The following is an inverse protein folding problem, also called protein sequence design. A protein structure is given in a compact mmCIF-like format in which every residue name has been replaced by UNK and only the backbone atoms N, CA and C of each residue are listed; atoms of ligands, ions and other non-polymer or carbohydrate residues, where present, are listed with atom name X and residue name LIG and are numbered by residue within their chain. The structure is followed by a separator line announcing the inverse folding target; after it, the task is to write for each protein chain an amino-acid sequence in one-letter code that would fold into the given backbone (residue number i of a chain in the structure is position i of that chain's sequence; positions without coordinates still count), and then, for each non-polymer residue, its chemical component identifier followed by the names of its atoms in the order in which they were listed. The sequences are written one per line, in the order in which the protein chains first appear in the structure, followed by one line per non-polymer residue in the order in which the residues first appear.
data_IF_455394189912
#
_entry.id   IF_455394189912
#
_cell.length_a   1.000
_cell.length_b   1.000
_cell.length_c   1.000
_cell.angle_alpha   90.00
_cell.angle_beta   90.00
_cell.angle_gamma   90.00
#
_symmetry.space_group_name_H-M   'P 1'
#
loop_
_entity.id
_entity.type
_entity.pdbx_description
1 polymer ?
#
# COMPACT_ATOMS: atom_id res chain seq x y z
N UNK A 1 4.29 -18.81 -10.33
CA UNK A 1 3.46 -17.85 -9.46
C UNK A 1 1.83 -17.41 -10.25
N UNK A 2 1.67 -17.37 -11.46
CA UNK A 2 0.80 -16.71 -12.03
C UNK A 2 -0.40 -17.44 -12.03
N UNK A 3 -0.66 -18.65 -12.05
CA UNK A 3 -1.88 -19.40 -11.96
C UNK A 3 -1.78 -20.30 -10.87
N UNK A 4 -1.32 -19.68 -10.12
CA UNK A 4 -1.21 -21.02 -8.17
C UNK A 4 -2.55 -21.10 -8.00
N UNK A 5 -3.41 -21.89 -7.63
CA UNK A 5 -4.86 -21.79 -7.39
C UNK A 5 -4.68 -22.65 -6.26
N UNK A 6 -4.17 -23.66 -5.92
CA UNK A 6 -3.91 -25.07 -4.81
C UNK A 6 -5.58 -25.25 -4.54
N UNK A 7 -6.30 -25.84 -5.24
CA UNK A 7 -7.26 -26.82 -4.97
C UNK A 7 -7.17 -28.09 -3.54
N UNK A 8 -6.32 -28.65 -3.73
CA UNK A 8 -6.35 -29.34 -2.95
C UNK A 8 -5.28 -29.54 -1.84
N UNK A 9 -4.65 -28.36 -1.68
CA UNK A 9 -3.77 -28.03 -0.59
C UNK A 9 -4.46 -26.95 0.12
N UNK A 10 -4.92 -27.32 1.23
CA UNK A 10 -5.60 -26.07 2.01
C UNK A 10 -4.93 -24.98 3.06
N UNK A 11 -3.13 -25.47 3.25
CA UNK A 11 -2.59 -24.35 3.77
C UNK A 11 -1.91 -23.07 2.96
N UNK A 12 -1.74 -24.16 1.61
CA UNK A 12 -1.24 -23.32 0.17
C UNK A 12 -2.21 -22.05 -0.20
N UNK A 13 -3.60 -22.72 -0.20
CA UNK A 13 -4.52 -21.79 -0.38
C UNK A 13 -5.09 -20.63 0.49
N UNK A 14 -4.84 -21.13 1.92
CA UNK A 14 -4.81 -20.03 2.85
C UNK A 14 -3.56 -18.75 2.46
N UNK A 15 -2.34 -19.15 2.28
CA UNK A 15 -1.52 -18.10 1.47
C UNK A 15 -2.07 -17.81 0.78
N UNK A 16 -2.42 -18.55 -0.46
CA UNK A 16 -2.79 -17.43 -1.48
C UNK A 16 -3.86 -16.27 -1.40
N UNK A 17 -4.82 -16.80 -0.73
CA UNK A 17 -6.13 -15.84 0.13
C UNK A 17 -5.26 -14.99 0.87
N UNK A 18 -4.70 -14.79 1.57
CA UNK A 18 -4.06 -13.48 2.29
C UNK A 18 -2.89 -13.19 1.41
N UNK A 19 -2.51 -13.04 0.49
CA UNK A 19 -0.96 -12.86 0.05
C UNK A 19 -1.63 -12.45 -1.32
N UNK A 20 -1.44 -13.27 -2.34
CA UNK A 20 -1.75 -13.20 -3.73
C UNK A 20 -3.11 -12.74 -3.86
N UNK A 21 -4.57 -13.46 -3.36
CA UNK A 21 -5.97 -12.55 -3.35
C UNK A 21 -5.84 -11.31 -3.11
N UNK A 22 -5.57 -10.80 -1.94
CA UNK A 22 -5.79 -9.69 -1.06
C UNK A 22 -4.81 -8.51 -2.09
N UNK A 23 -3.53 -8.99 -2.08
CA UNK A 23 -3.27 -7.94 -3.59
C UNK A 23 -3.83 -7.35 -4.29
N UNK A 24 -4.24 -8.42 -4.98
CA UNK A 24 -4.74 -8.24 -6.21
C UNK A 24 -5.87 -7.29 -6.16
N UNK A 25 -6.82 -7.81 -4.99
CA UNK A 25 -8.14 -7.24 -4.86
C UNK A 25 -7.49 -5.70 -3.99
N UNK A 26 -6.43 -5.39 -3.55
CA UNK A 26 -5.92 -4.03 -3.33
C UNK A 26 -5.74 -3.18 -4.50
N UNK A 27 -4.80 -3.66 -5.35
CA UNK A 27 -4.91 -3.26 -6.87
C UNK A 27 -6.04 -2.59 -7.61
N UNK A 28 -6.89 -3.69 -7.42
CA UNK A 28 -7.86 -3.45 -8.28
C UNK A 28 -8.99 -2.02 -7.92
N UNK A 29 -8.92 -2.37 -6.15
CA UNK A 29 -9.55 -0.79 -5.78
C UNK A 29 -8.80 0.20 -5.94
N UNK A 30 -7.58 0.49 -5.81
CA UNK A 30 -6.75 1.02 -5.96
C UNK A 30 -6.55 1.74 -7.61
N UNK A 31 -6.82 0.84 -8.65
CA UNK A 31 -6.88 1.45 -9.80
C UNK A 31 -7.72 2.93 -9.98
N UNK A 32 -8.72 2.84 -10.11
CA UNK A 32 -9.32 4.28 -10.51
C UNK A 32 -8.41 5.64 -10.08
N UNK A 33 -8.07 5.25 -8.66
CA UNK A 33 -7.57 6.44 -8.33
C UNK A 33 -6.01 6.51 -8.89
N UNK A 34 -5.56 5.82 -9.23
CA UNK A 34 -4.03 5.67 -9.36
C UNK A 34 -3.93 5.80 -11.23
N UNK A 35 -4.73 5.15 -11.77
CA UNK A 35 -5.23 5.23 -13.31
C UNK A 35 -5.27 6.78 -13.55
N UNK A 36 -6.37 7.38 -12.60
CA UNK A 36 -6.53 9.23 -12.84
C UNK A 36 -5.48 9.89 -12.50
N UNK A 37 -4.09 9.35 -11.60
CA UNK A 37 -3.24 10.20 -11.09
C UNK A 37 -2.15 10.10 -12.83
N UNK A 38 -1.83 9.07 -12.77
CA UNK A 38 -1.06 8.76 -14.03
C UNK A 38 -1.34 9.21 -15.20
N UNK A 39 -2.42 9.25 -15.73
CA UNK A 39 -2.99 9.50 -16.89
C UNK A 39 -2.62 11.58 -17.27
N UNK A 40 -2.96 11.99 -16.13
CA UNK A 40 -2.72 13.48 -15.71
C UNK A 40 -1.15 13.95 -15.76
N UNK A 41 -0.17 13.55 -15.43
CA UNK A 41 1.22 13.15 -15.75
C UNK A 41 1.82 13.03 -16.86
N UNK A 42 0.89 12.30 -17.39
CA UNK A 42 1.61 11.51 -18.66
C UNK A 42 1.11 11.96 -19.92
N UNK A 43 0.53 13.58 -20.08
CA UNK A 43 -0.13 14.34 -21.09
C UNK A 43 1.39 14.49 -22.04
N UNK A 44 0.95 14.16 -23.47
CA UNK A 44 1.68 14.19 -24.40
C UNK A 44 3.13 13.18 -24.85
N UNK A 45 2.73 12.10 -23.78
CA UNK A 45 3.40 10.92 -23.84
C UNK A 45 2.97 9.84 -24.83
N UNK A 46 3.78 9.27 -25.90
CA UNK A 46 3.14 8.02 -26.47
C UNK A 46 2.61 6.98 -26.04
N UNK A 47 1.84 6.29 -26.19
CA UNK A 47 0.99 4.41 -25.38
C UNK A 47 2.36 4.09 -25.19
N UNK A 48 3.66 4.04 -26.30
CA UNK A 48 4.39 3.16 -25.90
C UNK A 48 5.14 3.34 -24.66
N UNK A 49 5.83 5.51 -24.60
CA UNK A 49 6.28 5.62 -23.43
C UNK A 49 5.98 5.25 -22.42
N UNK A 50 4.70 5.52 -22.43
CA UNK A 50 3.59 5.43 -21.55
C UNK A 50 3.76 4.24 -20.51
N UNK A 51 3.61 3.18 -21.55
CA UNK A 51 3.82 1.81 -20.64
C UNK A 51 4.86 1.07 -20.43
N UNK A 52 6.06 1.62 -21.02
CA UNK A 52 7.33 1.29 -20.41
C UNK A 52 7.58 2.39 -19.01
N UNK A 53 7.19 3.77 -18.82
CA UNK A 53 7.28 4.32 -17.58
C UNK A 53 6.43 3.45 -16.65
N UNK A 54 5.09 3.81 -16.41
CA UNK A 54 3.91 2.63 -15.81
C UNK A 54 5.06 1.21 -15.30
N UNK A 55 5.24 0.27 -16.32
CA UNK A 55 5.48 -0.83 -15.85
C UNK A 55 6.99 -0.44 -15.26
N UNK A 56 8.05 0.22 -15.90
CA UNK A 56 9.74 -0.25 -16.01
C UNK A 56 9.88 0.51 -14.64
N UNK A 57 9.42 1.49 -14.41
CA UNK A 57 10.13 2.25 -13.56
C UNK A 57 9.62 1.79 -11.62
N UNK A 58 8.14 1.24 -12.06
CA UNK A 58 7.69 1.04 -10.89
C UNK A 58 7.96 -0.45 -9.94
N UNK A 59 8.28 -1.29 -10.93
CA UNK A 59 8.97 -2.04 -10.64
C UNK A 59 10.73 -2.59 -10.31
N UNK A 60 11.38 -1.30 -11.08
CA UNK A 60 12.31 -0.91 -10.42
C UNK A 60 12.53 -0.53 -8.96
N UNK A 61 11.94 0.42 -8.59
CA UNK A 61 11.59 0.86 -7.39
C UNK A 61 11.16 0.04 -6.63
N UNK A 62 10.21 -1.24 -6.50
CA UNK A 62 10.01 -2.67 -5.77
C UNK A 62 10.95 -2.90 -5.56
N UNK A 63 11.78 -3.86 -6.92
CA UNK A 63 13.06 -4.39 -6.55
C UNK A 63 14.03 -4.10 -5.91
N UNK A 64 13.83 -2.88 -6.02
CA UNK A 64 15.27 -1.94 -4.83
C UNK A 64 15.01 -2.06 -3.83
N UNK A 65 13.61 -1.59 -3.01
CA UNK A 65 13.19 -1.45 -1.54
C UNK A 65 13.00 -2.54 -1.06
N UNK A 66 12.45 -3.98 -1.85
CA UNK A 66 12.40 -5.38 -1.25
C UNK A 66 13.52 -6.18 -1.08
N UNK A 67 14.55 -5.59 -2.63
CA UNK A 67 16.13 -6.44 -1.89
C UNK A 67 16.86 -5.35 -0.44
N UNK A 68 16.54 -4.11 -0.35
CA UNK A 68 17.09 -3.58 0.78
C UNK A 68 16.61 -4.01 2.16
N UNK A 69 15.25 -3.53 2.02
CA UNK A 69 14.70 -3.94 3.42
C UNK A 69 14.35 -5.71 3.44
N UNK A 70 13.61 -5.96 2.44
CA UNK A 70 13.62 -7.86 2.68
C UNK A 70 14.39 -8.76 2.61
N UNK A 71 15.74 -8.06 2.27
CA UNK A 71 17.21 -8.51 2.36
C UNK A 71 17.55 -8.34 4.16
N UNK A 72 17.84 -7.32 4.36
CA UNK A 72 18.15 -6.35 5.57
C UNK A 72 17.15 -7.63 6.63
N UNK A 73 15.83 -7.61 6.55
CA UNK A 73 15.04 -8.46 7.62
C UNK A 73 15.81 -9.90 7.11
N UNK A 74 15.57 -10.21 6.21
CA UNK A 74 16.11 -11.96 6.38
C UNK A 74 17.77 -12.36 6.73
N UNK A 75 18.61 -11.20 6.73
CA UNK A 75 19.93 -11.27 6.88
C UNK A 75 20.19 -11.03 8.58
N UNK A 76 19.15 -9.66 9.29
CA UNK A 76 18.93 -10.22 11.07
C UNK A 76 18.28 -11.31 11.06
N UNK A 77 17.11 -11.67 10.95
CA UNK A 77 16.60 -12.76 11.25
C UNK A 77 17.50 -14.35 10.90
N UNK A 78 18.58 -14.50 10.21
CA UNK A 78 19.71 -15.04 10.14
C UNK A 78 20.60 -15.16 10.63
N UNK A 79 20.79 -14.18 11.24
CA UNK A 79 22.58 -13.92 12.00
C UNK A 79 22.47 -13.33 13.18
N UNK A 80 21.04 -12.54 13.54
CA UNK A 80 20.94 -11.95 14.84
C UNK A 80 20.24 -12.90 15.93
N UNK A 81 19.91 -12.89 17.03
CA UNK A 81 19.34 -13.16 18.09
C UNK A 81 18.01 -12.44 18.22
N UNK A 82 17.73 -11.59 17.70
CA UNK A 82 16.50 -10.48 17.62
C UNK A 82 15.28 -11.00 17.61
N UNK A 83 15.28 -12.02 16.94
CA UNK A 83 13.38 -12.71 17.35
C UNK A 83 12.90 -12.02 16.32
N UNK A 84 13.37 -11.22 14.91
CA UNK A 84 11.75 -10.32 14.23
C UNK A 84 10.75 -10.76 13.97
N UNK A 85 11.24 -12.69 13.78
CA UNK A 85 10.23 -13.46 13.70
C UNK A 85 8.51 -13.54 14.62
N UNK A 86 9.28 -13.03 15.69
CA UNK A 86 7.98 -13.35 17.07
C UNK A 86 7.42 -11.75 17.06
N UNK A 87 7.90 -10.70 15.93
CA UNK A 87 7.56 -9.14 16.32
C UNK A 87 5.98 -9.38 15.80
N UNK A 88 5.11 -8.23 16.15
CA UNK A 88 4.26 -8.10 15.15
C UNK A 88 4.59 -6.97 13.67
N UNK A 89 3.80 -7.26 12.60
CA UNK A 89 4.19 -6.89 11.82
C UNK A 89 4.64 -5.33 11.35
N UNK A 90 3.60 -4.58 11.87
CA UNK A 90 3.73 -3.19 12.02
C UNK A 90 5.19 -2.56 13.13
N UNK A 91 5.95 -3.51 13.91
CA UNK A 91 7.24 -3.35 15.24
C UNK A 91 8.52 -3.96 13.96
N UNK A 92 8.22 -4.79 13.10
CA UNK A 92 9.19 -5.47 12.28
C UNK A 92 10.63 -4.54 11.47
N UNK A 93 10.18 -3.34 10.67
CA UNK A 93 10.86 -2.59 10.46
C UNK A 93 11.98 -1.91 11.43
N UNK A 94 11.22 -1.67 12.25
CA UNK A 94 12.03 -0.65 13.67
C UNK A 94 12.82 -1.95 14.38
N UNK A 95 12.48 -3.12 14.62
CA UNK A 95 13.23 -4.15 14.60
C UNK A 95 14.63 -4.23 14.19
N UNK A 96 14.08 -4.21 12.64
CA UNK A 96 15.58 -4.42 11.72
C UNK A 96 16.18 -2.98 12.17
N UNK A 97 15.92 -2.16 12.25
CA UNK A 97 16.32 -1.08 12.06
C UNK A 97 17.66 -0.60 13.61
N UNK A 98 17.07 -1.66 15.07
CA UNK A 98 17.56 -1.55 16.18
C UNK A 98 18.50 -1.96 15.82
N UNK A 99 19.40 -3.26 14.65
CA UNK A 99 20.19 -4.45 14.44
C UNK A 99 20.95 -3.50 13.50
N UNK A 100 21.18 -2.20 13.41
CA UNK A 100 21.65 -1.14 12.63
C UNK A 100 22.36 0.07 13.20
N UNK A 101 23.39 0.59 13.11
CA UNK A 101 24.37 1.69 13.56
C UNK A 101 22.71 2.75 13.18
N UNK A 102 22.11 3.83 14.71
CA UNK A 102 21.80 5.02 14.31
C UNK A 102 20.11 4.31 14.38
N UNK A 103 19.84 3.22 14.72
CA UNK A 103 18.13 3.15 14.63
C UNK A 103 17.31 3.46 15.50
N UNK A 104 17.64 3.93 16.21
CA UNK A 104 16.44 5.34 16.36
C UNK A 104 16.42 6.33 15.89
N UNK A 105 17.32 7.10 15.38
CA UNK A 105 17.18 8.06 13.73
C UNK A 105 16.33 7.62 12.63
N UNK A 106 16.91 6.56 12.33
CA UNK A 106 16.54 5.69 11.10
C UNK A 106 14.91 5.39 11.13
N UNK A 107 14.42 4.69 12.86
CA UNK A 107 13.05 4.88 13.01
C UNK A 107 12.39 6.02 12.94
N UNK A 108 12.95 7.44 13.63
CA UNK A 108 12.19 8.50 13.67
C UNK A 108 11.73 9.12 12.43
N UNK A 109 12.82 8.83 11.11
CA UNK A 109 12.86 9.20 9.98
C UNK A 109 11.66 7.87 9.09
N UNK A 110 11.70 6.77 9.60
CA UNK A 110 10.64 6.00 9.06
C UNK A 110 8.90 6.87 9.59
N UNK A 111 9.24 7.13 10.87
CA UNK A 111 8.07 7.79 10.99
C UNK A 111 7.12 9.26 10.86
N UNK A 112 8.52 9.43 10.21
CA UNK A 112 8.11 11.34 9.43
C UNK A 112 7.58 10.74 8.04
N UNK A 113 8.59 9.94 7.12
CA UNK A 113 7.99 9.64 6.34
C UNK A 113 6.45 8.58 5.93
N UNK A 114 6.24 7.50 6.95
CA UNK A 114 5.04 7.35 7.10
C UNK A 114 4.11 8.02 7.21
N UNK A 115 3.93 8.91 8.11
CA UNK A 115 3.17 10.57 8.49
C UNK A 115 2.99 10.97 6.68
N UNK A 116 4.34 11.05 6.14
CA UNK A 116 4.10 12.29 4.92
C UNK A 116 3.34 11.27 3.73
N UNK A 117 3.71 10.03 3.75
CA UNK A 117 3.12 9.38 2.55
C UNK A 117 1.50 8.90 3.43
N UNK A 118 1.14 9.31 4.33
CA UNK A 118 -0.41 8.33 4.61
C UNK A 118 -0.92 10.50 4.03
N UNK A 119 -0.65 11.04 4.66
CA UNK A 119 -0.91 12.60 4.33
C UNK A 119 -0.91 12.39 2.72
N UNK A 120 0.00 12.43 1.84
CA UNK A 120 -0.51 12.97 0.28
C UNK A 120 -1.07 11.56 -0.22
N UNK A 121 -0.67 10.90 0.05
CA UNK A 121 -2.01 9.51 -0.51
C UNK A 121 -3.51 9.80 0.25
N UNK A 122 -3.82 10.53 1.04
CA UNK A 122 -5.12 11.05 1.43
C UNK A 122 -5.44 12.36 0.81
N UNK A 123 -4.42 12.82 0.24
CA UNK A 123 -4.93 14.22 0.02
C UNK A 123 -5.01 14.03 -1.88
N UNK A 124 -4.37 12.79 -1.97
CA UNK A 124 -4.39 12.43 -3.55
C UNK A 124 -6.28 11.89 -3.99
N UNK A 125 -6.24 10.72 -2.71
CA UNK A 125 -7.22 9.80 -2.92
C UNK A 125 -8.56 11.43 -2.62
N UNK A 126 -8.63 11.81 -1.87
CA UNK A 126 -9.81 12.84 -1.69
C UNK A 126 -10.26 13.87 -2.63
N UNK A 127 -8.93 14.17 -3.43
CA UNK A 127 -8.86 15.28 -4.39
C UNK A 127 -9.83 14.20 -5.87
N UNK A 128 -8.95 13.15 -5.76
CA UNK A 128 -9.93 12.22 -7.11
C UNK A 128 -11.52 11.73 -7.12
N UNK A 129 -11.59 11.57 -5.64
CA UNK A 129 -13.13 11.05 -4.95
C UNK A 129 -14.03 12.56 -5.17
N UNK A 130 -13.41 13.50 -4.98
CA UNK A 130 -14.22 14.99 -5.09
C UNK A 130 -13.77 15.31 -6.70
N UNK A 131 -13.27 15.08 -7.62
CA UNK A 131 -13.27 15.05 -8.84
C UNK A 131 -14.40 13.93 -9.63
N UNK A 132 -14.73 12.68 -8.86
CA UNK A 132 -15.62 11.81 -9.68
C UNK A 132 -16.88 12.27 -8.91
N UNK A 133 -17.21 13.09 -8.08
CA UNK A 133 -18.32 13.29 -7.44
C UNK A 133 -18.83 14.73 -7.72
N UNK A 134 -17.77 15.60 -8.72
CA UNK A 134 -17.96 16.79 -9.06
C UNK A 134 -18.35 17.05 -10.76
N UNK A 135 -18.49 15.79 -11.17
CA UNK A 135 -19.04 15.57 -12.90
C UNK A 135 -17.36 15.83 -13.37
N UNK A 136 -16.64 15.37 -12.67
CA UNK A 136 -14.98 15.50 -13.33
C UNK A 136 -14.09 16.58 -13.41
N UNK A 137 -14.66 17.72 -12.15
CA UNK A 137 -13.94 19.17 -12.17
C UNK A 137 -12.66 18.55 -11.97
N UNK A 138 -11.96 19.60 -12.59
CA UNK A 138 -10.15 19.46 -12.06
C UNK A 138 -9.78 20.12 -10.98
N UNK A 139 -10.83 21.09 -10.38
CA UNK A 139 -10.49 21.65 -9.44
C UNK A 139 -11.76 21.32 -8.25
N UNK A 140 -12.29 20.07 -7.73
CA UNK A 140 -12.76 20.04 -7.14
C UNK A 140 -13.08 20.90 -5.51
N UNK A 141 -13.88 21.46 -5.13
CA UNK A 141 -14.44 22.36 -3.92
C UNK A 141 -13.51 21.59 -2.57
N UNK A 142 -13.21 22.59 -1.73
CA UNK A 142 -12.36 22.00 -0.44
C UNK A 142 -13.52 21.57 0.39
N UNK A 143 -14.89 21.89 0.25
CA UNK A 143 -15.64 21.23 1.14
C UNK A 143 -16.06 19.72 0.94
N UNK A 144 -15.96 19.61 -0.52
CA UNK A 144 -15.96 18.29 -1.38
C UNK A 144 -14.95 16.92 -0.43
N UNK A 145 -13.83 17.76 -0.62
CA UNK A 145 -12.47 17.08 -0.47
C UNK A 145 -12.55 16.54 1.08
N UNK A 146 -12.98 17.83 1.95
CA UNK A 146 -13.22 17.40 3.77
C UNK A 146 -14.02 16.26 3.83
N UNK A 147 -15.24 16.53 3.44
CA UNK A 147 -16.43 15.52 3.11
C UNK A 147 -15.32 14.00 3.54
N UNK A 148 -14.85 13.88 1.92
CA UNK A 148 -14.77 12.65 1.78
C UNK A 148 -13.43 11.68 2.40
N UNK A 149 -12.55 12.89 3.10
CA UNK A 149 -11.61 12.85 3.89
C UNK A 149 -12.14 12.65 5.32
N UNK A 150 -12.88 12.75 5.69
CA UNK A 150 -13.83 12.42 6.97
C UNK A 150 -14.45 11.39 6.53
N UNK A 151 -14.97 10.78 5.62
CA UNK A 151 -15.53 9.60 5.30
C UNK A 151 -14.57 8.57 5.26
N UNK A 152 -13.31 8.72 4.35
CA UNK A 152 -12.51 7.85 4.57
C UNK A 152 -11.84 7.98 5.99
N UNK A 153 -11.84 8.93 6.64
CA UNK A 153 -11.08 8.75 7.87
C UNK A 153 -11.91 7.85 9.37
N UNK A 154 -13.08 8.05 8.81
CA UNK A 154 -14.45 7.35 9.76
C UNK A 154 -14.19 5.91 9.37
N UNK A 155 -14.58 5.62 8.13
CA UNK A 155 -14.17 4.21 7.67
C UNK A 155 -13.05 3.31 8.79
N UNK A 156 -12.33 4.35 8.27
CA UNK A 156 -10.50 3.59 8.55
C UNK A 156 -10.58 2.95 9.92
N UNK A 157 -11.57 4.20 11.19
CA UNK A 157 -11.34 3.87 12.02
C UNK A 157 -12.46 3.11 13.18
N UNK A 158 -13.27 2.86 11.80
CA UNK A 158 -14.62 1.76 12.16
C UNK A 158 -13.61 0.43 12.34
N UNK A 159 -13.06 0.02 10.77
CA UNK A 159 -12.72 -1.13 10.83
C UNK A 159 -11.41 -1.56 11.64
N UNK A 160 -10.53 -0.35 12.04
CA UNK A 160 -9.63 -0.75 13.16
C UNK A 160 -9.96 -1.06 14.30
N UNK A 161 -10.92 -0.16 14.77
CA UNK A 161 -11.76 -0.71 16.30
C UNK A 161 -12.27 -2.05 16.21
N UNK A 162 -12.62 -2.34 15.14
CA UNK A 162 -13.62 -4.09 14.71
C UNK A 162 -13.14 -5.35 14.95
N UNK A 163 -11.99 -4.91 14.03
CA UNK A 163 -10.95 -5.86 13.90
C UNK A 163 -9.44 -5.63 13.37
N UNK A 164 -9.28 -4.57 13.21
CA UNK A 164 -7.65 -4.26 13.54
C UNK A 164 -7.32 -4.48 11.58
N UNK A 165 -5.80 -4.81 11.27
CA UNK A 165 -5.55 -4.67 10.09
C UNK A 165 -6.58 -6.08 9.45
N UNK A 166 -6.55 -7.29 10.15
CA UNK A 166 -7.66 -8.15 9.11
C UNK A 166 -9.06 -7.76 8.76
N UNK A 167 -9.54 -7.11 9.58
CA UNK A 167 -10.61 -6.09 9.25
C UNK A 167 -11.03 -4.76 8.04
N UNK A 168 -9.41 -4.66 8.20
CA UNK A 168 -9.10 -3.72 7.08
C UNK A 168 -8.84 -4.49 5.34
N UNK A 169 -8.25 -5.52 6.06
CA UNK A 169 -7.71 -6.75 4.56
C UNK A 169 -9.38 -7.03 3.94
N UNK A 170 -10.23 -7.64 5.05
CA UNK A 170 -11.36 -8.51 4.21
C UNK A 170 -12.12 -6.84 3.83
N UNK A 171 -11.96 -5.95 4.53
CA UNK A 171 -12.76 -5.13 3.74
C UNK A 171 -12.58 -4.72 2.54
N UNK A 172 -11.00 -4.22 2.26
CA UNK A 172 -10.39 -4.20 0.72
C UNK A 172 -10.54 -5.32 -0.23
N UNK A 173 -11.12 -6.50 0.52
CA UNK A 173 -11.30 -7.15 -0.86
C UNK A 173 -12.73 -7.60 -1.04
N UNK A 174 -13.88 -7.39 0.09
CA UNK A 174 -15.09 -6.89 -0.45
C UNK A 174 -15.36 -5.79 -1.15
N UNK A 175 -14.52 -4.89 -1.09
CA UNK A 175 -14.60 -3.74 -1.73
C UNK A 175 -14.16 -3.28 -3.54
N UNK A 176 -13.16 -4.41 -3.19
CA UNK A 176 -12.38 -4.57 -4.70
C UNK A 176 -13.23 -5.27 -5.91
N UNK A 177 -14.47 -5.70 -5.81
CA UNK A 177 -15.41 -6.72 -6.65
C UNK A 177 -16.72 -5.88 -6.37
N UNK A 178 -17.51 -5.62 -7.41
CA UNK A 178 -18.73 -5.59 -7.27
C UNK A 178 -19.76 -5.89 -6.56
#
# INVERSE_FOLDING_TARGET
MSFQTAPDAPDARKWIDSWTIFYWAWWLSWSPFVGIFIARISRGRTIRQFLLGVIVLPALVSVFWFAVFGGSAIFVEQHGNSGLSSLATEQVLFGVFNEFPAGMVLSIVAMILIAVFFITSADSATFVLGMQTTGGSLNPPNSVKVTWGLLQAGIASVLLYAGGLTALQNASIIAAFP
#
